data_IF_383952859669
#
_entry.id   IF_383952859669
#
_cell.length_a   1.000
_cell.length_b   1.000
_cell.length_c   1.000
_cell.angle_alpha   90.00
_cell.angle_beta   90.00
_cell.angle_gamma   90.00
#
_symmetry.space_group_name_H-M   'P 1'
#
loop_
_entity.id
_entity.type
_entity.pdbx_description
1 polymer ?
#
# COMPACT_ATOMS: atom_id res chain seq x y z
N UNK A 1 2.82 14.35 59.80
CA UNK A 1 1.37 15.37 59.91
C UNK A 1 -0.05 14.34 59.30
N UNK A 2 -0.75 13.64 60.20
CA UNK A 2 -1.95 12.85 60.40
C UNK A 2 -2.72 13.38 59.41
N UNK A 3 -3.52 13.18 58.74
CA UNK A 3 -4.90 13.33 58.35
C UNK A 3 -5.78 12.47 58.09
N UNK A 4 -6.38 11.51 58.99
CA UNK A 4 -7.33 10.15 58.50
C UNK A 4 -8.45 10.86 58.44
N UNK A 5 -9.82 10.36 57.44
CA UNK A 5 -10.94 10.65 57.86
C UNK A 5 -11.59 9.36 56.74
N UNK A 6 -12.22 8.74 57.26
CA UNK A 6 -13.31 7.27 56.68
C UNK A 6 -14.34 8.35 56.42
N UNK A 7 -15.31 7.90 55.07
CA UNK A 7 -16.75 7.18 55.18
C UNK A 7 -16.83 6.34 54.15
N UNK A 8 -17.75 4.87 54.50
CA UNK A 8 -18.03 4.31 54.07
C UNK A 8 -19.79 4.41 53.08
N UNK A 9 -19.25 3.97 51.99
CA UNK A 9 -20.69 3.63 51.20
C UNK A 9 -20.58 2.12 50.30
N UNK A 10 -21.46 1.57 50.79
CA UNK A 10 -21.38 0.02 49.99
C UNK A 10 -22.17 0.26 48.83
N UNK A 11 -21.74 -0.08 47.58
CA UNK A 11 -22.67 -0.56 45.92
C UNK A 11 -21.29 -1.56 45.56
N UNK A 12 -21.57 -2.17 45.52
CA UNK A 12 -22.58 -3.36 44.46
C UNK A 12 -21.62 -3.75 42.70
N UNK A 13 -21.54 -5.35 42.56
CA UNK A 13 -21.40 -5.95 41.26
C UNK A 13 -19.98 -5.85 40.57
N UNK A 14 -18.91 -7.45 41.56
CA UNK A 14 -18.85 -8.50 40.41
C UNK A 14 -18.21 -7.89 39.33
N UNK A 15 -17.07 -8.48 39.11
CA UNK A 15 -16.26 -8.93 37.65
C UNK A 15 -17.00 -10.12 37.12
N UNK A 16 -16.28 -10.07 35.72
CA UNK A 16 -15.00 -10.72 35.56
C UNK A 16 -14.67 -9.65 34.08
N UNK A 17 -13.31 -9.42 34.30
CA UNK A 17 -12.41 -9.32 33.10
C UNK A 17 -12.78 -9.71 31.81
N UNK A 18 -13.35 -8.71 31.09
CA UNK A 18 -12.70 -8.70 29.57
C UNK A 18 -12.18 -8.18 29.44
N UNK A 19 -10.63 -8.84 29.29
CA UNK A 19 -9.91 -7.88 28.25
C UNK A 19 -9.84 -8.16 27.01
N UNK A 20 -11.39 -7.52 26.30
CA UNK A 20 -11.11 -7.30 24.45
C UNK A 20 -9.96 -6.90 24.43
N UNK A 21 -9.45 -7.45 23.44
CA UNK A 21 -7.66 -7.06 23.16
C UNK A 21 -8.40 -5.88 22.09
N UNK A 22 -8.39 -4.53 22.18
CA UNK A 22 -8.58 -3.83 21.16
C UNK A 22 -7.80 -4.12 19.82
N UNK A 23 -7.85 -5.19 19.06
CA UNK A 23 -7.68 -5.82 17.93
C UNK A 23 -8.57 -4.25 17.02
N UNK A 24 -7.14 -3.52 16.72
CA UNK A 24 -7.18 -2.93 15.59
C UNK A 24 -8.14 -2.72 14.49
N UNK A 25 -9.47 -1.82 15.11
CA UNK A 25 -10.62 -1.92 14.28
C UNK A 25 -10.84 -0.93 12.79
N UNK A 26 -10.13 -1.93 12.20
CA UNK A 26 -9.78 -1.30 10.64
C UNK A 26 -10.38 -2.69 10.00
N UNK A 27 -11.89 -2.00 9.21
CA UNK A 27 -12.57 -2.65 7.95
C UNK A 27 -11.86 -3.32 6.87
N UNK A 28 -11.53 -4.60 6.61
CA UNK A 28 -11.01 -4.78 5.45
C UNK A 28 -10.95 -4.34 4.57
N UNK A 29 -11.35 -3.23 4.20
CA UNK A 29 -11.42 -2.42 2.87
C UNK A 29 -10.29 -1.23 3.68
N UNK A 30 -10.41 -0.76 4.79
CA UNK A 30 -9.50 0.23 5.83
C UNK A 30 -8.36 -0.66 5.39
N UNK A 31 -8.46 -1.90 6.12
CA UNK A 31 -7.05 -2.35 5.79
C UNK A 31 -6.05 -2.23 4.61
N UNK A 32 -7.09 -2.92 3.39
CA UNK A 32 -6.64 -3.04 2.30
C UNK A 32 -6.07 -1.37 1.48
N UNK A 33 -6.90 -0.40 1.84
CA UNK A 33 -6.38 0.92 1.48
C UNK A 33 -4.78 1.58 1.98
N UNK A 34 -5.10 0.84 3.49
CA UNK A 34 -3.69 1.16 4.65
C UNK A 34 -2.70 0.38 4.12
N UNK A 35 -2.60 -1.02 3.13
CA UNK A 35 -1.46 -1.82 2.45
C UNK A 35 -1.27 -0.96 1.47
N UNK A 36 -1.96 -0.69 0.57
CA UNK A 36 -1.87 -0.03 -0.71
C UNK A 36 -1.12 1.48 -0.36
N UNK A 37 -1.19 2.13 0.27
CA UNK A 37 -0.80 3.58 0.35
C UNK A 37 0.28 3.43 0.85
N UNK A 38 1.00 1.70 1.85
CA UNK A 38 2.12 1.56 2.76
C UNK A 38 3.01 1.49 1.04
N UNK A 39 2.78 0.56 0.40
CA UNK A 39 3.46 -0.37 -0.79
C UNK A 39 3.88 0.32 -1.99
N UNK A 40 2.79 2.04 -1.69
CA UNK A 40 2.68 3.33 -3.12
C UNK A 40 4.20 3.73 -1.82
N UNK A 41 4.19 4.36 -0.85
CA UNK A 41 5.10 4.86 -0.44
C UNK A 41 6.60 4.48 -0.46
N UNK A 42 6.82 2.99 -0.58
CA UNK A 42 7.70 2.27 -0.58
C UNK A 42 8.21 1.82 -1.52
N UNK A 43 7.62 1.97 -3.08
CA UNK A 43 7.69 2.50 -4.19
C UNK A 43 8.11 3.57 -5.09
N UNK A 44 7.62 4.43 -4.26
CA UNK A 44 7.70 5.99 -4.97
C UNK A 44 7.75 7.43 -4.36
N UNK A 45 8.51 6.26 -3.08
CA UNK A 45 9.32 7.75 -1.96
C UNK A 45 9.83 8.85 -2.67
N UNK A 46 10.32 8.41 -3.59
CA UNK A 46 11.89 9.23 -4.36
C UNK A 46 11.23 10.39 -5.86
N UNK A 47 10.05 9.72 -5.57
CA UNK A 47 9.13 10.22 -6.77
C UNK A 47 7.74 11.44 -6.47
N UNK A 48 7.53 12.29 -6.10
CA UNK A 48 6.07 12.79 -5.14
C UNK A 48 5.28 13.12 -5.84
N UNK A 49 5.67 13.02 -7.23
CA UNK A 49 4.67 13.62 -8.36
C UNK A 49 4.10 11.99 -8.85
N UNK A 50 4.60 10.88 -8.71
CA UNK A 50 4.16 9.58 -9.09
C UNK A 50 3.01 9.16 -7.88
N UNK A 51 3.57 9.72 -6.73
CA UNK A 51 3.34 9.05 -5.51
C UNK A 51 2.00 9.72 -5.54
N UNK A 52 1.84 10.94 -5.67
CA UNK A 52 0.59 11.68 -5.37
C UNK A 52 -0.56 10.93 -6.49
N UNK A 53 -0.32 10.94 -7.72
CA UNK A 53 -0.97 10.53 -8.91
C UNK A 53 -1.44 8.91 -8.86
N UNK A 54 -0.43 8.21 -8.07
CA UNK A 54 -0.99 6.52 -7.84
C UNK A 54 -1.84 6.59 -6.74
N UNK A 55 -1.31 7.58 -5.55
CA UNK A 55 -2.82 7.85 -4.45
C UNK A 55 -3.94 8.13 -4.71
N UNK A 56 -3.64 9.12 -6.03
CA UNK A 56 -5.11 9.53 -6.10
C UNK A 56 -6.03 8.80 -6.75
N UNK A 57 -5.73 8.10 -7.95
CA UNK A 57 -5.73 7.05 -8.19
C UNK A 57 -6.56 5.81 -7.96
N UNK A 58 -6.15 5.62 -6.56
CA UNK A 58 -6.41 4.24 -5.48
C UNK A 58 -7.89 4.99 -4.88
N UNK A 59 -7.67 6.13 -4.40
CA UNK A 59 -9.12 7.21 -4.19
C UNK A 59 -10.27 6.85 -4.96
N UNK A 60 -10.26 7.09 -6.41
CA UNK A 60 -11.10 7.54 -7.28
C UNK A 60 -11.67 5.53 -7.76
N UNK A 61 -10.48 4.68 -7.46
CA UNK A 61 -10.89 3.65 -7.11
C UNK A 61 -11.71 3.14 -6.39
N UNK A 62 -11.41 3.30 -4.84
CA UNK A 62 -12.44 2.96 -3.68
C UNK A 62 -13.65 4.00 -3.91
N UNK A 63 -13.68 5.06 -4.42
CA UNK A 63 -14.69 5.69 -5.02
C UNK A 63 -16.00 5.39 -5.91
N UNK A 64 -15.33 4.50 -6.74
CA UNK A 64 -15.91 3.95 -7.73
C UNK A 64 -16.89 3.14 -7.27
N UNK A 65 -16.51 2.24 -5.96
CA UNK A 65 -17.39 1.20 -5.33
C UNK A 65 -17.92 1.13 -4.13
N UNK A 66 -17.94 2.81 -4.07
CA UNK A 66 -18.16 3.00 -2.29
C UNK A 66 -19.47 2.69 -2.01
N UNK A 67 -20.78 2.63 -3.80
CA UNK A 67 -22.08 1.77 -3.24
C UNK A 67 -22.22 0.22 -3.30
N UNK A 68 -21.23 -0.35 -3.30
CA UNK A 68 -21.04 -1.30 -3.66
C UNK A 68 -21.70 -2.60 -2.50
N UNK A 69 -22.84 -2.93 -2.56
CA UNK A 69 -23.97 -3.77 -1.47
C UNK A 69 -23.46 -5.06 -1.29
N UNK A 70 -22.59 -5.53 -2.29
CA UNK A 70 -22.85 -7.05 -2.87
C UNK A 70 -21.36 -7.42 -2.04
N UNK A 71 -21.60 -8.59 -0.52
CA UNK A 71 -20.53 -8.53 0.05
C UNK A 71 -19.45 -9.45 -0.53
N UNK A 72 -19.85 -10.19 -1.76
CA UNK A 72 -18.97 -10.90 -2.43
C UNK A 72 -17.94 -10.29 -3.60
N UNK A 73 -18.67 -9.15 -4.29
CA UNK A 73 -18.02 -8.28 -4.70
C UNK A 73 -17.17 -7.61 -3.65
N UNK A 74 -16.96 -6.82 -2.76
CA UNK A 74 -16.69 -6.56 -1.46
C UNK A 74 -15.56 -7.50 -1.11
N UNK A 75 -15.77 -8.58 -0.91
CA UNK A 75 -14.12 -9.62 -0.73
C UNK A 75 -13.37 -9.64 -1.99
N UNK A 76 -13.63 -9.81 -3.31
CA UNK A 76 -13.04 -9.75 -4.64
C UNK A 76 -12.71 -8.48 -4.59
N UNK A 77 -13.02 -7.18 -4.44
CA UNK A 77 -12.62 -6.38 -4.55
C UNK A 77 -11.14 -5.92 -3.43
N UNK A 78 -11.34 -6.67 -2.78
CA UNK A 78 -10.47 -6.10 -1.18
C UNK A 78 -9.60 -7.01 -1.36
N UNK A 79 -9.62 -8.58 -1.90
CA UNK A 79 -8.61 -9.45 -2.54
C UNK A 79 -7.91 -8.84 -3.61
N UNK A 80 -8.28 -8.42 -4.69
CA UNK A 80 -7.80 -7.49 -5.52
C UNK A 80 -6.94 -6.65 -5.22
N UNK A 81 -7.19 -5.62 -4.36
CA UNK A 81 -6.23 -4.53 -3.77
C UNK A 81 -5.25 -4.99 -2.84
N UNK A 82 -5.76 -5.92 -2.20
CA UNK A 82 -4.35 -6.91 -1.52
C UNK A 82 -3.36 -7.25 -2.31
N UNK A 83 -3.75 -7.73 -3.32
CA UNK A 83 -2.52 -8.59 -4.19
C UNK A 83 -1.76 -7.61 -5.10
N UNK A 84 -2.66 -6.30 -5.46
CA UNK A 84 -2.04 -5.36 -6.01
C UNK A 84 -0.74 -4.78 -4.71
N UNK A 85 -1.17 -4.55 -3.76
CA UNK A 85 -0.44 -4.00 -2.65
C UNK A 85 0.60 -5.05 -2.18
N UNK A 86 0.75 -6.49 -2.56
CA UNK A 86 1.40 -7.29 -2.63
C UNK A 86 2.51 -7.61 -3.46
N UNK A 87 2.04 -6.88 -4.71
CA UNK A 87 2.93 -6.97 -6.05
C UNK A 87 3.79 -5.67 -6.07
N UNK A 88 2.96 -4.35 -5.66
CA UNK A 88 3.80 -3.08 -5.54
C UNK A 88 4.95 -3.33 -4.54
N UNK A 89 4.92 -4.02 -3.61
CA UNK A 89 6.00 -4.27 -2.37
C UNK A 89 6.68 -4.74 -2.75
N UNK A 90 6.77 -6.03 -3.65
CA UNK A 90 7.95 -6.76 -3.84
C UNK A 90 8.48 -7.00 -5.23
N UNK A 91 7.82 -5.92 -6.37
CA UNK A 91 8.31 -5.44 -7.69
C UNK A 91 8.57 -3.83 -7.88
N UNK A 92 8.38 -3.00 -7.16
CA UNK A 92 8.14 -1.71 -7.46
C UNK A 92 8.73 -1.21 -6.12
N UNK A 93 9.43 -1.84 -5.10
CA UNK A 93 9.95 -1.14 -3.98
C UNK A 93 11.30 -0.67 -4.61
N UNK A 94 11.82 0.80 -4.30
CA UNK A 94 12.65 1.33 -4.56
C UNK A 94 13.81 0.59 -4.05
N UNK A 95 14.90 0.18 -4.55
CA UNK A 95 16.19 -0.84 -4.13
C UNK A 95 17.19 -0.10 -4.01
N UNK A 96 17.66 0.82 -2.69
CA UNK A 96 18.48 1.63 -2.67
C UNK A 96 20.31 1.00 -3.00
N UNK A 97 20.36 0.26 -2.70
CA UNK A 97 21.35 -1.00 -3.04
C UNK A 97 21.90 -1.11 -4.08
N UNK A 98 20.84 -1.56 -4.95
CA UNK A 98 20.81 -1.43 -6.54
C UNK A 98 21.09 0.12 -7.24
N UNK A 99 20.41 1.11 -6.51
CA UNK A 99 21.12 2.23 -6.81
C UNK A 99 22.46 2.79 -6.60
N UNK A 100 22.88 2.52 -5.53
CA UNK A 100 24.37 2.60 -5.42
C UNK A 100 25.26 1.49 -5.81
N UNK A 101 24.79 1.01 -6.01
CA UNK A 101 25.83 -0.27 -6.78
C UNK A 101 25.76 0.32 -8.84
N UNK A 102 24.96 0.21 -8.86
CA UNK A 102 25.07 1.07 -10.49
C UNK A 102 25.57 2.29 -10.31
N UNK A 103 25.63 3.20 -9.35
CA UNK A 103 26.28 4.63 -9.62
C UNK A 103 27.97 4.28 -8.80
N UNK A 104 27.99 3.42 -8.48
CA UNK A 104 29.90 2.79 -8.03
C UNK A 104 30.41 2.00 -9.50
N UNK A 105 29.37 1.45 -9.75
CA UNK A 105 29.38 0.77 -11.57
C UNK A 105 29.93 1.98 -12.27
N UNK A 106 29.05 3.21 -12.96
CA UNK A 106 29.14 3.80 -13.78
C UNK A 106 30.29 4.82 -13.37
N UNK A 107 30.87 4.96 -12.03
CA UNK A 107 32.08 5.94 -11.43
C UNK A 107 33.45 4.67 -11.97
N UNK A 108 33.64 3.29 -11.80
CA UNK A 108 34.71 2.58 -12.34
C UNK A 108 34.49 2.49 -13.43
N UNK A 109 33.95 2.89 -14.61
CA UNK A 109 33.57 2.85 -15.93
C UNK A 109 34.62 3.66 -16.40
N UNK A 110 35.68 3.78 -17.62
CA UNK A 110 35.74 4.66 -18.74
C UNK A 110 34.61 5.47 -19.39
N UNK A 111 34.43 6.51 -19.76
CA UNK A 111 33.49 7.48 -19.87
C UNK A 111 32.46 7.12 -21.22
N UNK A 112 33.22 6.72 -22.41
CA UNK A 112 32.39 5.72 -23.30
C UNK A 112 31.45 4.44 -23.32
N UNK A 113 31.96 3.85 -21.76
CA UNK A 113 31.77 2.31 -21.49
C UNK A 113 30.27 2.50 -20.57
N UNK A 114 30.74 3.85 -19.93
CA UNK A 114 29.85 4.59 -18.83
C UNK A 114 28.79 5.03 -19.38
N UNK A 115 28.37 5.24 -20.75
CA UNK A 115 27.31 6.05 -21.68
C UNK A 115 26.21 4.91 -22.33
N UNK A 116 27.14 4.00 -22.70
CA UNK A 116 26.57 2.60 -22.79
C UNK A 116 25.67 1.83 -21.64
N UNK A 117 26.55 1.59 -20.76
CA UNK A 117 25.90 1.22 -19.46
C UNK A 117 25.12 1.88 -18.89
N UNK A 118 24.63 3.31 -19.06
CA UNK A 118 23.66 3.90 -18.45
C UNK A 118 22.59 3.87 -19.52
N UNK A 119 22.93 3.59 -20.47
CA UNK A 119 21.26 3.58 -21.50
C UNK A 119 20.76 2.05 -21.80
N UNK A 120 21.44 1.37 -21.55
CA UNK A 120 20.89 -0.35 -20.99
C UNK A 120 20.55 -0.25 -19.51
N UNK A 121 20.98 0.08 -18.57
CA UNK A 121 19.96 0.58 -17.42
C UNK A 121 18.81 1.00 -17.42
N UNK A 122 18.76 2.54 -17.99
CA UNK A 122 17.64 3.00 -18.09
C UNK A 122 16.53 2.24 -19.06
N UNK A 123 17.33 1.37 -20.33
CA UNK A 123 16.33 0.65 -20.69
C UNK A 123 15.71 -0.35 -19.75
N UNK A 124 16.37 -0.82 -19.33
CA UNK A 124 16.09 -1.79 -18.23
C UNK A 124 15.09 -1.71 -17.15
N UNK A 125 15.05 -0.14 -16.62
CA UNK A 125 14.42 0.11 -16.10
C UNK A 125 12.96 0.53 -16.70
N UNK A 126 12.70 1.15 -17.81
CA UNK A 126 11.48 1.38 -18.43
C UNK A 126 10.84 -0.18 -18.61
N UNK A 127 11.47 -0.95 -19.13
CA UNK A 127 10.90 -2.05 -19.38
C UNK A 127 10.20 -3.08 -18.00
N UNK A 128 11.37 -2.76 -16.96
CA UNK A 128 10.60 -3.42 -15.61
C UNK A 128 9.19 -2.31 -15.30
N UNK A 129 9.22 -1.10 -15.19
CA UNK A 129 8.12 -0.36 -15.50
C UNK A 129 6.89 -0.60 -16.31
N UNK A 130 6.96 -0.29 -17.19
CA UNK A 130 5.92 -1.37 -18.33
C UNK A 130 5.41 -2.88 -17.97
N UNK A 131 6.26 -3.63 -17.67
CA UNK A 131 5.77 -5.24 -17.36
C UNK A 131 4.83 -4.60 -15.70
N UNK A 132 5.33 -4.15 -14.98
CA UNK A 132 4.53 -3.68 -13.27
C UNK A 132 3.40 -3.07 -13.88
N UNK A 133 3.50 -2.20 -14.98
CA UNK A 133 2.08 -1.68 -15.20
C UNK A 133 1.30 -2.71 -15.83
N UNK A 134 1.45 -3.66 -16.89
CA UNK A 134 0.53 -5.14 -17.60
C UNK A 134 0.51 -5.69 -16.45
N UNK A 135 1.44 -6.22 -15.35
CA UNK A 135 1.07 -6.86 -14.38
C UNK A 135 -0.09 -6.42 -13.88
N UNK A 136 -0.39 -5.14 -13.01
CA UNK A 136 -1.18 -4.62 -12.21
C UNK A 136 -2.20 -4.49 -13.11
N UNK A 137 -2.22 -3.98 -14.24
CA UNK A 137 -3.93 -3.79 -15.57
C UNK A 137 -4.58 -5.63 -15.21
N UNK A 138 -3.38 -6.41 -15.41
CA UNK A 138 -4.04 -7.89 -15.58
C UNK A 138 -4.74 -8.04 -14.16
N UNK A 139 -3.67 -7.71 -12.97
CA UNK A 139 -4.19 -8.26 -11.75
C UNK A 139 -5.98 -7.38 -11.73
N UNK A 140 -6.24 -6.07 -11.90
CA UNK A 140 -7.33 -5.30 -11.81
C UNK A 140 -8.44 -5.76 -12.87
N UNK A 141 -7.91 -6.34 -13.86
CA UNK A 141 -8.88 -7.00 -14.80
C UNK A 141 -10.27 -7.83 -14.25
N UNK A 142 -9.63 -8.34 -13.02
CA UNK A 142 -10.26 -9.01 -12.40
C UNK A 142 -11.74 -9.19 -11.57
N UNK A 143 -11.72 -7.53 -11.78
CA UNK A 143 -12.77 -6.44 -10.91
C UNK A 143 -13.95 -6.75 -11.46
N UNK A 144 -15.47 -6.74 -10.48
CA UNK A 144 -16.64 -6.37 -10.94
C UNK A 144 -16.29 -5.52 -11.47
N UNK A 145 -17.27 -4.94 -12.64
CA UNK A 145 -17.51 -3.67 -13.07
C UNK A 145 -18.20 -2.77 -12.10
N UNK A 146 -18.06 -1.79 -12.24
CA UNK A 146 -18.41 -0.70 -11.48
C UNK A 146 -19.57 -0.37 -11.24
N UNK A 147 -20.86 -0.14 -9.72
CA UNK A 147 -21.81 0.45 -10.69
C UNK A 147 -22.00 1.73 -11.08
N UNK A 148 -23.21 2.31 -11.86
CA UNK A 148 -23.26 2.84 -12.56
C UNK A 148 -23.27 4.83 -11.70
N UNK A 149 -22.32 5.28 -12.31
CA UNK A 149 -22.01 5.94 -13.19
C UNK A 149 -20.90 5.42 -14.29
N UNK A 150 -19.95 4.40 -13.65
CA UNK A 150 -18.60 4.28 -14.46
C UNK A 150 -18.85 3.09 -15.02
N UNK A 151 -19.17 2.31 -15.10
CA UNK A 151 -19.72 1.18 -16.42
C UNK A 151 -19.43 1.55 -17.79
#
# INVERSE_FOLDING_TARGET
MNCSSTLACHAVVSAPSTASLITSCWTPQQHCYRQLMKSLRAAYFHDRSKLFWSRHRVLVEFYKYSEEANEEAVKQLVAIGLEVAAFIDHHMRTDVERIVKHNETMMALPVAQAKKFRSDYLLAEKQHDSWCKQKIKNIMKRRPPPPYPFF
#
